data_IF_323055575117
#
_entry.id   IF_323055575117
#
_cell.length_a   1.000
_cell.length_b   1.000
_cell.length_c   1.000
_cell.angle_alpha   90.00
_cell.angle_beta   90.00
_cell.angle_gamma   90.00
#
_symmetry.space_group_name_H-M   'P 1'
#
loop_
_entity.id
_entity.type
_entity.pdbx_description
1 polymer ?
#
# COMPACT_ATOMS: atom_id res chain seq x y z
N UNK A 1 -13.82 26.16 -9.59
CA UNK A 1 -11.89 25.95 -9.91
C UNK A 1 -12.41 26.22 -11.57
N UNK A 2 -11.33 26.45 -12.34
CA UNK A 2 -11.76 26.84 -13.79
C UNK A 2 -10.60 25.63 -14.31
N UNK A 3 -10.82 25.70 -15.64
CA UNK A 3 -10.10 24.26 -16.01
C UNK A 3 -8.51 24.86 -16.23
N UNK A 4 -8.34 26.09 -16.62
CA UNK A 4 -6.76 26.65 -16.07
C UNK A 4 -5.99 25.86 -14.76
N UNK A 5 -6.90 26.54 -13.64
CA UNK A 5 -6.20 25.85 -12.61
C UNK A 5 -6.44 24.50 -12.43
N UNK A 6 -7.37 23.89 -12.92
CA UNK A 6 -6.91 21.92 -13.02
C UNK A 6 -5.89 21.42 -13.87
N UNK A 7 -5.58 22.34 -14.52
CA UNK A 7 -4.28 22.09 -15.65
C UNK A 7 -3.15 22.43 -14.68
N UNK A 8 -2.97 23.18 -13.96
CA UNK A 8 -1.92 23.90 -12.85
C UNK A 8 -1.97 22.52 -11.57
N UNK A 9 -2.73 22.68 -11.28
CA UNK A 9 -2.91 21.62 -10.26
C UNK A 9 -2.27 19.77 -10.49
N UNK A 10 -2.73 19.82 -11.74
CA UNK A 10 -2.31 18.34 -12.19
C UNK A 10 -0.78 18.70 -13.05
N UNK A 11 -0.50 19.82 -13.21
CA UNK A 11 1.14 19.72 -13.90
C UNK A 11 2.23 19.41 -12.21
N UNK A 12 1.45 20.10 -11.16
CA UNK A 12 2.24 20.52 -9.52
C UNK A 12 2.07 19.16 -9.59
N UNK A 13 1.35 17.77 -9.27
CA UNK A 13 1.32 16.87 -9.28
C UNK A 13 2.29 15.62 -9.72
N UNK A 14 2.55 15.83 -11.40
CA UNK A 14 3.13 15.91 -11.52
C UNK A 14 4.90 15.57 -11.86
N UNK A 15 5.13 17.36 -11.48
CA UNK A 15 6.14 17.50 -11.04
C UNK A 15 6.56 17.04 -9.42
N UNK A 16 5.81 16.43 -8.28
CA UNK A 16 5.95 15.88 -7.19
C UNK A 16 6.06 14.23 -7.72
N UNK A 17 5.36 14.38 -8.80
CA UNK A 17 5.42 12.27 -9.08
C UNK A 17 6.87 12.43 -9.98
N UNK A 18 7.65 13.28 -10.64
CA UNK A 18 8.90 13.20 -10.86
C UNK A 18 9.89 13.25 -10.10
N UNK A 19 9.47 14.12 -8.84
CA UNK A 19 10.65 14.11 -7.68
C UNK A 19 10.49 12.77 -6.75
N UNK A 20 9.34 12.49 -6.80
CA UNK A 20 8.85 10.78 -6.12
C UNK A 20 9.96 9.92 -6.64
N UNK A 21 10.05 10.05 -7.85
CA UNK A 21 10.60 9.10 -8.55
C UNK A 21 12.39 9.23 -8.73
N UNK A 22 12.91 10.54 -8.93
CA UNK A 22 14.22 10.59 -8.21
C UNK A 22 14.38 10.08 -6.95
N UNK A 23 13.79 10.43 -5.89
CA UNK A 23 14.13 9.83 -4.64
C UNK A 23 14.15 8.46 -4.63
N UNK A 24 13.19 7.99 -5.15
CA UNK A 24 12.79 6.37 -4.89
C UNK A 24 14.06 6.02 -5.82
N UNK A 25 14.73 6.37 -6.87
CA UNK A 25 15.43 5.60 -7.99
C UNK A 25 16.60 5.73 -6.87
N UNK A 26 17.22 7.17 -6.82
CA UNK A 26 18.44 6.99 -6.25
C UNK A 26 19.01 7.30 -4.60
N UNK A 27 17.78 7.53 -3.82
CA UNK A 27 18.10 7.74 -2.32
C UNK A 27 17.65 5.48 -1.77
N UNK A 28 16.03 5.72 -2.44
CA UNK A 28 16.01 4.13 -2.00
C UNK A 28 16.63 2.91 -2.33
N UNK A 29 16.13 2.81 -3.67
CA UNK A 29 16.79 1.43 -4.41
C UNK A 29 18.00 1.92 -5.20
N UNK A 30 18.59 3.08 -4.83
CA UNK A 30 20.28 3.11 -5.38
C UNK A 30 20.29 2.62 -6.45
N UNK A 31 19.30 2.45 -7.57
CA UNK A 31 19.58 2.10 -9.43
C UNK A 31 19.42 3.02 -10.57
N UNK A 32 19.89 2.80 -11.87
CA UNK A 32 19.53 3.57 -12.56
C UNK A 32 18.04 3.18 -13.46
N UNK A 33 16.67 3.60 -13.00
CA UNK A 33 15.45 3.16 -13.49
C UNK A 33 15.39 3.08 -14.52
N UNK A 34 16.13 3.51 -16.12
CA UNK A 34 15.97 3.46 -17.35
C UNK A 34 16.62 2.27 -17.09
N UNK A 35 18.35 1.77 -16.79
CA UNK A 35 18.34 0.72 -17.31
C UNK A 35 17.74 -0.87 -16.88
N UNK A 36 17.02 -0.92 -15.72
CA UNK A 36 16.24 -1.57 -15.09
C UNK A 36 15.38 -1.63 -15.62
N UNK A 37 14.70 -0.93 -16.44
CA UNK A 37 13.27 -0.76 -16.87
C UNK A 37 13.67 -1.05 -18.52
N UNK A 38 14.05 -0.75 -19.28
CA UNK A 38 14.17 -0.69 -20.35
C UNK A 38 15.37 -1.81 -21.06
N UNK A 39 16.69 -1.42 -20.32
CA UNK A 39 17.79 -2.30 -20.52
C UNK A 39 17.73 -3.66 -20.31
N UNK A 40 17.79 -4.14 -18.92
CA UNK A 40 17.21 -5.37 -18.42
C UNK A 40 15.79 -6.00 -18.15
N UNK A 41 14.75 -4.95 -18.91
CA UNK A 41 13.58 -5.43 -18.98
C UNK A 41 13.08 -6.14 -17.41
N UNK A 42 13.64 -5.91 -16.27
CA UNK A 42 13.29 -5.90 -15.15
C UNK A 42 11.42 -5.87 -14.81
N UNK A 43 10.69 -6.43 -15.10
CA UNK A 43 9.62 -6.72 -14.79
C UNK A 43 9.13 -6.66 -13.40
N UNK A 44 9.76 -7.23 -12.35
CA UNK A 44 9.77 -6.94 -10.62
C UNK A 44 10.02 -5.52 -10.27
N UNK A 45 10.98 -4.79 -10.89
CA UNK A 45 10.95 -3.21 -10.44
C UNK A 45 10.36 -2.69 -11.18
N UNK A 46 9.27 -2.78 -12.77
CA UNK A 46 8.55 -1.92 -13.09
C UNK A 46 7.09 -2.29 -11.97
N UNK A 47 7.07 -3.45 -11.52
CA UNK A 47 5.54 -3.69 -10.75
C UNK A 47 6.02 -2.59 -8.87
N UNK A 48 6.99 -2.47 -8.69
CA UNK A 48 7.47 -2.15 -7.54
C UNK A 48 7.89 -0.65 -8.09
N UNK A 49 7.96 -0.33 -8.66
CA UNK A 49 7.81 1.28 -8.63
C UNK A 49 6.46 2.11 -9.44
N UNK A 50 5.87 0.76 -9.96
CA UNK A 50 4.49 1.51 -10.47
C UNK A 50 3.31 1.67 -9.15
N UNK A 51 3.59 0.15 -8.12
CA UNK A 51 3.15 -0.02 -6.83
C UNK A 51 3.26 1.45 -6.03
N UNK A 52 4.68 1.71 -6.09
CA UNK A 52 5.28 3.34 -5.46
C UNK A 52 3.92 4.00 -6.20
N UNK A 53 4.50 4.65 -7.33
CA UNK A 53 3.59 5.75 -8.01
C UNK A 53 2.22 5.72 -7.74
N UNK A 54 1.89 4.88 -7.83
CA UNK A 54 -0.39 4.74 -7.90
C UNK A 54 -0.26 4.77 -6.06
N UNK A 55 0.26 4.49 -5.18
CA UNK A 55 0.26 4.87 -3.67
C UNK A 55 0.43 6.28 -3.40
N UNK A 56 1.25 7.08 -4.39
CA UNK A 56 1.63 8.42 -4.60
C UNK A 56 0.41 9.29 -4.92
N UNK A 57 0.07 8.81 -5.90
CA UNK A 57 -1.27 9.42 -6.52
C UNK A 57 -2.33 9.43 -5.79
N UNK A 58 -2.45 8.24 -5.30
CA UNK A 58 -3.75 7.91 -4.56
C UNK A 58 -3.53 9.04 -2.83
N UNK A 59 -2.51 8.82 -2.22
CA UNK A 59 -2.41 9.83 -1.63
C UNK A 59 -2.04 11.45 -1.93
N UNK A 60 -1.92 11.95 -3.27
CA UNK A 60 -2.02 13.25 -4.05
C UNK A 60 -3.36 13.47 -3.95
N UNK A 61 -4.30 12.70 -3.60
CA UNK A 61 -6.08 12.57 -4.16
C UNK A 61 -6.67 13.09 -3.05
N UNK A 62 -6.37 12.98 -1.70
CA UNK A 62 -6.70 13.73 -0.46
C UNK A 62 -5.87 15.45 -0.45
N UNK A 63 -5.12 15.61 -1.02
CA UNK A 63 -5.10 17.18 -1.18
C UNK A 63 -5.84 17.50 -2.39
N UNK A 64 -5.67 17.29 -3.36
CA UNK A 64 -6.93 17.44 -4.66
C UNK A 64 -8.36 17.38 -4.97
N UNK A 65 -8.50 16.69 -4.05
CA UNK A 65 -10.25 16.47 -3.83
C UNK A 65 -10.90 17.25 -2.81
N UNK A 66 -10.52 18.14 -2.31
CA UNK A 66 -10.95 19.39 -0.96
C UNK A 66 -11.76 20.47 -1.93
N UNK A 67 -12.41 20.94 -0.77
CA UNK A 67 -12.47 22.17 -1.28
C UNK A 67 -11.55 23.56 -1.08
N UNK A 68 -11.69 23.95 -2.47
CA UNK A 68 -10.44 25.30 -2.96
C UNK A 68 -10.46 26.45 -2.14
N UNK A 69 -9.45 26.68 -1.06
CA UNK A 69 -8.96 27.99 -0.25
C UNK A 69 -8.86 28.89 -1.16
N UNK A 70 -8.53 28.75 -2.70
CA UNK A 70 -7.75 29.36 -3.73
C UNK A 70 -6.36 29.00 -4.00
N UNK A 71 -6.31 29.60 -5.24
CA UNK A 71 -5.49 28.83 -5.84
C UNK A 71 -3.95 28.77 -5.17
N UNK A 72 -3.54 29.66 -4.55
CA UNK A 72 -2.06 29.87 -4.11
C UNK A 72 -2.19 28.81 -2.83
N UNK A 73 -3.53 28.61 -1.92
CA UNK A 73 -3.12 28.13 -1.20
C UNK A 73 -2.80 26.60 -1.31
N UNK A 74 -4.19 26.31 -2.35
CA UNK A 74 -4.43 25.01 -3.01
C UNK A 74 -2.83 24.29 -3.56
N UNK A 75 -1.89 25.42 -4.17
CA UNK A 75 -0.85 25.15 -4.53
C UNK A 75 0.15 24.68 -3.15
N UNK A 76 0.06 25.77 -2.55
CA UNK A 76 1.09 25.25 -1.41
C UNK A 76 0.43 24.03 -0.46
N UNK A 77 -0.54 23.65 -0.68
CA UNK A 77 -1.30 22.76 -0.08
C UNK A 77 -0.78 21.42 -0.87
N UNK A 78 -1.15 20.94 -1.60
CA UNK A 78 -0.70 19.89 -2.85
C UNK A 78 0.98 19.87 -2.31
N UNK A 79 1.86 20.88 -2.61
CA UNK A 79 3.00 20.63 -2.64
C UNK A 79 3.42 20.37 -1.30
N UNK A 80 2.96 20.77 0.02
CA UNK A 80 3.34 20.28 1.26
C UNK A 80 2.73 19.21 1.46
N UNK A 81 1.59 18.51 1.38
CA UNK A 81 1.20 17.30 1.79
C UNK A 81 1.70 16.16 0.48
N UNK A 82 2.06 16.51 -1.18
CA UNK A 82 2.46 15.60 -1.60
C UNK A 82 4.32 15.57 -1.01
N UNK A 83 5.29 16.49 -0.48
CA UNK A 83 6.33 15.84 0.03
C UNK A 83 6.72 15.23 0.74
N UNK A 84 4.93 15.17 1.91
CA UNK A 84 5.02 14.81 3.15
C UNK A 84 4.76 12.68 2.86
N UNK A 85 3.61 12.60 1.52
CA UNK A 85 3.51 11.69 1.48
C UNK A 85 4.67 10.88 0.42
N UNK A 86 5.69 11.62 0.10
CA UNK A 86 6.84 10.88 -0.36
C UNK A 86 7.80 10.77 0.66
N UNK A 87 8.19 11.51 1.66
CA UNK A 87 8.32 11.16 3.18
C UNK A 87 8.34 9.84 3.58
N UNK A 88 6.93 9.65 3.95
CA UNK A 88 6.07 8.50 4.51
C UNK A 88 6.20 7.65 3.85
N UNK A 89 6.15 7.19 2.57
CA UNK A 89 6.39 6.24 1.42
C UNK A 89 7.71 5.41 1.58
N UNK A 90 8.39 6.47 1.50
CA UNK A 90 9.93 5.70 2.13
C UNK A 90 10.48 5.37 2.86
N UNK A 91 9.66 5.92 3.81
CA UNK A 91 9.88 5.61 5.84
C UNK A 91 8.67 4.52 5.50
N UNK A 92 7.60 3.89 5.01
CA UNK A 92 7.41 2.49 4.99
C UNK A 92 8.04 1.54 4.27
N UNK A 93 8.33 2.14 2.92
CA UNK A 93 9.36 1.20 2.31
C UNK A 93 10.57 0.55 3.23
N UNK A 94 11.38 1.62 3.95
CA UNK A 94 12.41 0.75 4.42
C UNK A 94 11.76 0.14 5.89
N UNK A 95 10.39 0.17 6.49
CA UNK A 95 9.86 -0.71 7.61
C UNK A 95 9.64 -1.63 7.22
N UNK A 96 9.13 -2.09 5.62
CA UNK A 96 8.75 -3.22 5.03
C UNK A 96 9.84 -3.93 5.14
N UNK A 97 10.73 -3.43 4.64
CA UNK A 97 12.34 -4.05 4.77
C UNK A 97 12.93 -4.53 5.87
N UNK A 98 12.72 -3.68 6.73
CA UNK A 98 13.64 -3.60 7.95
C UNK A 98 12.95 -4.76 8.84
N UNK A 99 11.32 -4.92 8.80
CA UNK A 99 10.04 -5.40 10.17
C UNK A 99 9.72 -6.44 9.46
N UNK A 100 8.87 -6.44 8.29
CA UNK A 100 8.15 -7.29 7.61
C UNK A 100 8.63 -8.17 7.03
N UNK A 101 9.99 -8.29 6.37
CA UNK A 101 10.63 -9.25 5.41
C UNK A 101 12.05 -8.96 6.37
N UNK A 102 12.36 -9.10 7.33
CA UNK A 102 13.64 -8.94 8.06
C UNK A 102 14.63 -9.69 7.60
N UNK A 103 14.68 -10.63 6.86
CA UNK A 103 15.36 -11.93 6.38
C UNK A 103 15.94 -12.00 4.71
N UNK A 104 15.32 -10.96 4.31
CA UNK A 104 15.43 -10.33 2.37
C UNK A 104 16.25 -9.55 2.39
N UNK A 105 17.02 -9.37 1.21
CA UNK A 105 17.80 -7.91 1.07
C UNK A 105 16.25 -7.52 -0.30
N UNK A 106 15.22 -6.79 0.16
CA UNK A 106 14.26 -6.49 -1.10
C UNK A 106 14.93 -5.66 -2.29
N UNK A 107 15.94 -5.07 -1.72
CA UNK A 107 16.70 -4.48 -3.11
C UNK A 107 17.68 -5.75 -4.22
N UNK A 108 18.17 -6.64 -3.71
CA UNK A 108 18.63 -7.61 -4.20
C UNK A 108 18.11 -8.48 -4.71
N UNK A 109 16.41 -9.00 -4.03
CA UNK A 109 15.43 -9.53 -4.92
C UNK A 109 15.04 -8.73 -5.49
N UNK A 110 14.37 -8.00 -5.56
CA UNK A 110 13.93 -6.92 -6.81
C UNK A 110 15.11 -6.71 -8.22
N UNK A 111 15.89 -6.26 -7.76
CA UNK A 111 16.95 -5.61 -8.66
C UNK A 111 17.51 -6.74 -9.49
N UNK A 112 18.35 -8.02 -8.79
CA UNK A 112 19.27 -8.40 -9.17
C UNK A 112 18.72 -9.98 -9.58
N UNK A 113 17.81 -10.56 -8.31
CA UNK A 113 16.83 -11.44 -9.02
C UNK A 113 15.62 -11.41 -9.53
N UNK A 114 15.42 -10.62 -9.76
CA UNK A 114 14.50 -9.79 -10.91
C UNK A 114 12.84 -10.72 -9.78
N UNK A 115 12.81 -10.49 -8.38
CA UNK A 115 11.65 -11.63 -7.69
C UNK A 115 10.18 -10.46 -7.72
N UNK A 116 9.78 -11.18 -8.48
CA UNK A 116 7.77 -10.50 -8.66
C UNK A 116 7.07 -10.80 -7.54
N UNK A 117 7.57 -12.23 -6.68
CA UNK A 117 6.64 -11.74 -5.44
C UNK A 117 7.35 -10.60 -4.66
N UNK A 118 8.33 -10.28 -4.48
CA UNK A 118 9.01 -9.10 -3.37
C UNK A 118 8.58 -7.67 -3.89
N UNK A 119 8.36 -8.16 -5.31
CA UNK A 119 7.42 -6.64 -5.99
C UNK A 119 6.72 -6.20 -5.52
N UNK A 120 5.50 -7.38 -5.71
CA UNK A 120 3.62 -7.48 -5.47
C UNK A 120 3.72 -6.79 -4.01
N UNK A 121 4.97 -7.32 -2.88
CA UNK A 121 4.61 -7.24 -1.78
C UNK A 121 4.75 -5.44 -1.28
N UNK A 122 5.69 -5.02 -2.39
CA UNK A 122 6.44 -3.63 -2.11
C UNK A 122 5.33 -2.61 -2.60
N UNK A 123 4.68 -3.01 -3.51
CA UNK A 123 3.81 -2.49 -4.53
C UNK A 123 2.42 -2.42 -3.60
N UNK A 124 1.72 -3.28 -3.07
CA UNK A 124 0.81 -3.70 -2.05
C UNK A 124 1.21 -2.50 -0.89
N UNK A 125 2.25 -2.81 -0.35
CA UNK A 125 2.64 -1.93 0.92
C UNK A 125 2.66 -0.47 0.61
N UNK A 126 2.70 0.19 -0.50
CA UNK A 126 3.00 1.49 -1.01
C UNK A 126 1.74 2.57 -1.34
N UNK A 127 0.56 1.13 -1.82
CA UNK A 127 -0.54 0.99 -2.39
C UNK A 127 -1.17 1.69 -1.15
N UNK A 128 -1.28 0.77 -0.01
CA UNK A 128 -1.79 0.74 1.23
C UNK A 128 -1.42 2.06 2.07
N UNK A 129 -0.22 2.32 2.14
CA UNK A 129 -0.04 3.22 2.52
C UNK A 129 -0.37 4.67 1.84
N UNK A 130 -0.71 4.66 0.63
CA UNK A 130 -1.35 5.73 -0.17
C UNK A 130 -2.98 5.90 0.06
N UNK A 131 -3.27 4.90 0.00
CA UNK A 131 -5.02 4.72 1.05
C UNK A 131 -4.93 5.42 2.50
N UNK A 132 -3.82 5.22 3.35
CA UNK A 132 -4.22 5.70 4.44
C UNK A 132 -3.85 7.24 4.91
N UNK A 133 -2.70 7.85 3.76
CA UNK A 133 -2.41 9.15 3.55
C UNK A 133 -3.78 9.99 3.11
N UNK A 134 -4.29 9.43 1.74
CA UNK A 134 -5.36 9.65 1.46
C UNK A 134 -6.67 10.06 2.47
N UNK A 135 -6.85 8.95 3.02
CA UNK A 135 -7.49 9.42 3.80
C UNK A 135 -7.35 10.81 5.15
N UNK A 136 -6.07 10.42 6.12
CA UNK A 136 -5.44 11.12 6.73
C UNK A 136 -5.58 12.76 5.76
N UNK A 137 -5.28 12.84 5.34
CA UNK A 137 -5.59 13.97 4.21
C UNK A 137 -6.59 14.78 4.00
N UNK A 138 -7.88 13.73 3.42
CA UNK A 138 -8.70 14.27 3.73
C UNK A 138 -9.81 14.39 5.08
N UNK A 139 -9.39 14.24 6.08
CA UNK A 139 -9.73 14.03 7.66
C UNK A 139 -9.40 15.62 8.05
N UNK A 140 -10.33 15.41 9.54
CA UNK A 140 -10.09 17.40 10.41
C UNK A 140 -8.85 16.83 11.28
N UNK A 141 -8.13 17.70 11.53
CA UNK A 141 -7.17 17.79 12.27
C UNK A 141 -5.30 18.23 11.92
N UNK A 142 -4.76 18.58 13.00
CA UNK A 142 -3.50 19.08 12.78
C UNK A 142 -2.43 18.04 12.22
N UNK A 143 -2.18 18.23 11.21
CA UNK A 143 -1.02 17.27 11.04
C UNK A 143 -0.22 16.33 11.58
N UNK A 144 0.73 16.80 13.00
CA UNK A 144 0.96 15.85 13.34
C UNK A 144 0.17 14.72 14.06
N UNK A 145 -0.99 14.60 14.43
CA UNK A 145 -2.34 13.43 14.70
C UNK A 145 -1.97 12.82 13.04
N UNK A 146 -2.28 13.21 12.52
CA UNK A 146 -2.16 12.46 10.99
C UNK A 146 -0.81 11.44 11.13
N UNK A 147 0.38 12.01 11.35
CA UNK A 147 1.75 11.05 11.59
C UNK A 147 1.40 10.26 12.89
N UNK A 148 0.68 10.33 13.42
CA UNK A 148 0.80 9.38 14.56
C UNK A 148 -0.04 7.84 14.41
N UNK A 149 -1.33 8.45 13.59
CA UNK A 149 -1.94 7.60 13.10
C UNK A 149 -1.61 6.99 11.95
N UNK A 150 -0.90 7.37 11.08
CA UNK A 150 0.07 7.20 10.22
C UNK A 150 1.54 5.83 11.01
N UNK A 151 1.79 6.31 11.80
CA UNK A 151 2.75 5.44 12.35
C UNK A 151 1.88 4.33 13.15
N UNK A 152 1.23 4.21 13.99
CA UNK A 152 0.19 3.08 14.59
C UNK A 152 -0.55 2.33 13.16
N UNK A 153 -0.68 2.82 12.18
CA UNK A 153 -1.14 2.31 10.82
C UNK A 153 0.06 1.26 10.32
N UNK A 154 0.82 1.70 10.64
CA UNK A 154 2.18 1.14 10.24
C UNK A 154 2.12 -0.15 11.20
N UNK A 155 2.03 0.06 12.40
CA UNK A 155 2.12 -1.34 13.17
C UNK A 155 1.03 -2.13 12.94
N UNK A 156 -0.21 -1.53 12.45
CA UNK A 156 -1.36 -2.60 12.38
C UNK A 156 -0.92 -3.64 11.03
N UNK A 157 -0.55 -2.99 9.64
CA UNK A 157 0.39 -3.35 8.67
C UNK A 157 0.94 -4.75 9.21
N UNK A 158 2.07 -4.55 9.95
CA UNK A 158 3.56 -5.05 10.76
C UNK A 158 2.60 -6.55 10.69
N UNK A 159 1.31 -6.03 11.85
CA UNK A 159 0.26 -6.89 12.09
C UNK A 159 -0.23 -8.08 11.34
N UNK A 160 -1.17 -7.77 10.45
CA UNK A 160 -1.63 -8.25 9.78
C UNK A 160 -0.82 -8.78 8.64
N UNK A 161 0.60 -8.67 8.16
CA UNK A 161 1.46 -9.83 7.69
C UNK A 161 1.68 -11.10 8.73
N UNK A 162 2.45 -10.80 9.60
CA UNK A 162 2.07 -11.73 11.22
C UNK A 162 1.30 -12.75 11.08
N UNK A 163 -0.22 -12.13 11.15
CA UNK A 163 -1.01 -13.24 10.61
C UNK A 163 -1.36 -13.98 9.57
N UNK A 164 -1.16 -12.80 9.06
CA UNK A 164 -1.45 -13.49 7.58
C UNK A 164 -0.31 -14.87 7.69
N UNK A 165 0.96 -14.20 7.49
CA UNK A 165 2.08 -15.91 7.50
C UNK A 165 0.97 -16.83 9.07
N UNK A 166 0.49 -16.53 10.11
CA UNK A 166 0.20 -17.81 10.98
C UNK A 166 -1.16 -18.67 10.34
N UNK A 167 -2.29 -18.07 9.62
CA UNK A 167 -3.49 -18.46 9.16
C UNK A 167 -2.50 -19.25 7.89
N UNK A 168 -1.69 -18.67 6.98
CA UNK A 168 -1.35 -19.59 5.77
C UNK A 168 -0.83 -20.70 6.44
N UNK A 169 -0.69 -21.99 5.51
CA UNK A 169 -0.43 -23.38 5.87
C UNK A 169 0.93 -23.21 5.39
N UNK A 170 1.47 -22.57 4.96
CA UNK A 170 3.17 -22.29 4.06
C UNK A 170 3.27 -21.11 4.63
N UNK A 171 4.94 -21.05 4.71
CA UNK A 171 5.54 -19.59 5.10
C UNK A 171 5.65 -18.98 3.57
N UNK A 172 5.30 -17.38 3.77
CA UNK A 172 5.31 -16.82 2.78
C UNK A 172 6.91 -16.25 2.61
N UNK A 173 7.37 -15.69 3.69
CA UNK A 173 8.96 -15.52 3.64
C UNK A 173 9.42 -16.81 2.63
N UNK A 174 9.31 -18.35 3.10
CA UNK A 174 10.15 -19.06 2.20
C UNK A 174 9.47 -19.02 0.71
N UNK A 175 8.96 -18.85 0.51
CA UNK A 175 7.79 -18.83 -0.91
C UNK A 175 8.37 -17.49 -1.70
N UNK A 176 8.65 -16.16 -0.70
CA UNK A 176 8.76 -15.27 -1.87
C UNK A 176 10.98 -15.22 -1.65
N UNK A 177 11.26 -16.31 -1.01
CA UNK A 177 12.51 -16.35 -1.47
C UNK A 177 12.68 -17.34 -2.67
N UNK A 178 11.57 -17.90 -2.63
CA UNK A 178 11.57 -19.26 -3.94
C UNK A 178 10.86 -17.88 -5.61
N UNK A 179 10.98 -16.29 -5.49
CA UNK A 179 10.40 -15.89 -6.36
C UNK A 179 8.69 -15.89 -6.90
N UNK A 180 8.20 -16.56 -5.89
CA UNK A 180 7.07 -17.06 -6.35
C UNK A 180 5.97 -15.87 -6.09
N UNK A 181 5.58 -15.37 -7.24
CA UNK A 181 4.97 -14.26 -7.57
C UNK A 181 3.26 -14.36 -7.28
N UNK A 182 2.97 -15.69 -6.84
CA UNK A 182 1.43 -15.61 -6.54
C UNK A 182 1.23 -15.44 -5.42
N UNK A 183 2.28 -15.82 -4.55
CA UNK A 183 2.40 -15.83 -2.93
C UNK A 183 2.09 -14.33 -2.34
N UNK A 184 3.38 -13.80 -3.23
CA UNK A 184 3.62 -12.21 -3.27
C UNK A 184 2.62 -11.53 -3.61
N UNK A 185 1.73 -11.87 -4.85
CA UNK A 185 0.55 -10.86 -4.90
C UNK A 185 -0.50 -11.06 -4.12
N UNK A 186 -0.84 -12.37 -3.26
CA UNK A 186 -1.85 -12.53 -2.59
C UNK A 186 -1.51 -11.60 -1.14
N UNK A 187 -0.23 -11.76 -0.50
CA UNK A 187 0.12 -10.58 0.77
C UNK A 187 0.08 -9.47 0.25
N UNK A 188 0.38 -9.11 -0.92
CA UNK A 188 0.33 -7.12 -1.62
C UNK A 188 -0.99 -7.49 -1.24
N UNK A 189 -1.98 -7.94 -1.74
CA UNK A 189 -3.79 -7.94 -1.43
C UNK A 189 -4.20 -8.07 -0.27
N UNK A 190 -3.34 -8.59 0.71
CA UNK A 190 -3.51 -8.29 2.01
C UNK A 190 -3.31 -6.86 3.04
N UNK A 191 -2.10 -6.69 2.43
CA UNK A 191 -1.91 -5.01 2.73
C UNK A 191 -2.49 -4.46 2.12
N UNK A 192 -3.14 -3.98 0.91
CA UNK A 192 -3.76 -3.04 0.23
C UNK A 192 -5.29 -3.01 0.89
N UNK A 193 -5.62 -4.28 1.54
CA UNK A 193 -6.65 -4.85 2.09
C UNK A 193 -7.14 -4.06 3.12
N UNK A 194 -5.99 -4.72 4.15
CA UNK A 194 -6.11 -3.82 5.61
C UNK A 194 -5.79 -2.80 5.41
N UNK A 195 -4.39 -1.88 4.50
CA UNK A 195 -4.64 -0.26 4.33
C UNK A 195 -5.90 0.48 4.01
N UNK A 196 -6.60 -0.06 3.19
CA UNK A 196 -8.19 0.73 2.92
C UNK A 196 -8.81 0.57 4.15
N UNK A 197 -8.68 -0.35 4.97
CA UNK A 197 -9.77 -0.48 6.15
C UNK A 197 -9.14 0.44 7.13
N UNK A 198 -7.59 0.06 7.44
CA UNK A 198 -7.07 0.99 8.72
C UNK A 198 -7.12 2.50 8.08
N UNK A 199 -7.16 3.02 6.74
CA UNK A 199 -7.76 4.40 6.29
C UNK A 199 -8.80 5.00 6.76
N UNK A 200 -10.04 3.79 7.28
CA UNK A 200 -11.25 4.95 7.52
C UNK A 200 -11.29 4.88 9.18
N UNK A 201 -9.91 3.85 9.58
CA UNK A 201 -9.63 4.08 11.24
C UNK A 201 -9.06 5.56 11.50
N UNK A 202 -8.02 5.91 10.87
CA UNK A 202 -6.84 7.01 10.12
C UNK A 202 -7.36 8.29 9.79
N UNK A 203 -8.91 8.46 9.27
CA UNK A 203 -9.26 9.33 8.75
C UNK A 203 -10.21 10.20 9.74
N UNK A 204 -10.70 9.61 11.12
CA UNK A 204 -11.51 10.61 11.68
C UNK A 204 -11.22 11.78 12.65
N UNK A 205 -12.39 12.45 12.24
CA UNK A 205 -11.91 14.18 12.79
C UNK A 205 -11.27 14.00 14.34
N UNK A 206 -10.10 14.75 14.84
CA UNK A 206 -9.46 14.89 15.88
C UNK A 206 -9.85 15.51 16.82
N UNK A 207 -10.99 14.61 17.53
CA UNK A 207 -11.68 15.10 19.09
C UNK A 207 -10.72 14.54 20.16
N UNK A 208 -9.41 14.73 20.11
CA UNK A 208 -8.51 14.20 21.06
C UNK A 208 -8.30 12.70 21.59
N UNK A 209 -7.04 12.53 22.11
CA UNK A 209 -6.24 11.46 22.12
C UNK A 209 -7.17 9.70 22.26
N UNK A 210 -7.65 10.58 23.54
CA UNK A 210 -8.71 9.18 24.56
C UNK A 210 -9.52 8.47 23.81
N UNK A 211 -10.54 9.86 22.91
CA UNK A 211 -11.56 9.03 21.79
C UNK A 211 -10.81 8.91 20.47
N UNK A 212 -10.43 9.27 19.79
CA UNK A 212 -9.75 9.06 18.69
C UNK A 212 -8.64 7.41 18.83
N UNK A 213 -8.11 7.37 19.88
CA UNK A 213 -7.41 5.99 19.98
C UNK A 213 -8.09 4.95 20.05
N UNK A 214 -9.83 4.98 20.90
CA UNK A 214 -10.67 4.07 21.22
C UNK A 214 -10.79 3.73 19.69
N UNK A 215 -11.81 4.83 18.63
CA UNK A 215 -12.03 4.45 17.63
C UNK A 215 -11.10 3.86 16.70
N UNK A 216 -10.29 4.31 16.44
CA UNK A 216 -8.96 3.12 15.93
C UNK A 216 -8.85 2.06 16.54
N UNK A 217 -8.87 1.97 17.59
CA UNK A 217 -8.78 0.34 18.11
C UNK A 217 -10.00 -0.22 17.85
N UNK A 218 -11.11 0.13 18.20
CA UNK A 218 -12.18 -0.42 17.39
C UNK A 218 -12.16 -0.65 16.18
N UNK A 219 -11.98 -0.14 15.37
CA UNK A 219 -11.97 -0.11 14.09
C UNK A 219 -10.58 -1.08 13.31
N UNK A 220 -9.96 -1.25 13.97
CA UNK A 220 -8.42 -1.72 13.80
C UNK A 220 -9.02 -3.24 14.35
N UNK A 221 -9.27 -3.73 15.40
CA UNK A 221 -10.12 -5.24 15.50
C UNK A 221 -10.96 -5.24 14.84
N UNK A 222 -12.12 -4.72 14.24
CA UNK A 222 -13.07 -5.31 13.37
C UNK A 222 -12.47 -5.30 11.86
N UNK A 223 -11.53 -4.75 11.48
CA UNK A 223 -10.37 -4.87 10.53
C UNK A 223 -9.98 -6.11 10.18
N UNK A 224 -9.37 -6.67 11.55
CA UNK A 224 -9.06 -8.06 11.33
C UNK A 224 -9.92 -9.16 11.47
N UNK A 225 -11.04 -8.73 12.15
CA UNK A 225 -12.14 -9.97 11.89
C UNK A 225 -12.63 -9.82 10.55
N UNK A 226 -12.77 -9.03 9.74
CA UNK A 226 -13.52 -8.30 8.41
C UNK A 226 -12.23 -8.80 7.12
N UNK A 227 -11.10 -8.94 7.64
CA UNK A 227 -9.85 -9.99 6.65
C UNK A 227 -10.24 -11.24 6.89
N UNK A 228 -10.37 -11.63 8.24
CA UNK A 228 -10.62 -12.90 8.12
C UNK A 228 -11.70 -13.77 7.18
N UNK A 229 -12.32 -13.02 7.83
CA UNK A 229 -13.88 -13.55 6.59
C UNK A 229 -13.68 -12.98 5.74
N UNK A 230 -13.10 -12.43 5.05
CA UNK A 230 -13.21 -12.19 3.72
C UNK A 230 -12.27 -13.22 3.07
N UNK A 231 -10.79 -13.69 3.40
CA UNK A 231 -9.91 -14.81 3.46
C UNK A 231 -11.39 -16.07 3.21
N UNK A 232 -12.11 -16.41 3.93
CA UNK A 232 -12.85 -17.65 4.28
C UNK A 232 -13.89 -17.20 3.15
N UNK A 233 -14.60 -16.32 2.91
CA UNK A 233 -15.27 -15.87 1.59
C UNK A 233 -15.28 -16.11 0.40
N UNK A 234 -13.57 -15.53 0.10
CA UNK A 234 -12.77 -15.55 -1.05
C UNK A 234 -12.79 -17.19 -1.83
N UNK A 235 -12.27 -17.92 -0.43
CA UNK A 235 -12.44 -19.11 -0.64
C UNK A 235 -13.03 -20.19 -0.72
N UNK A 236 -14.32 -19.65 -0.45
CA UNK A 236 -15.68 -20.17 -0.73
C UNK A 236 -16.74 -19.74 -1.68
N UNK A 237 -16.70 -18.42 -2.32
CA UNK A 237 -17.33 -18.39 -3.56
C UNK A 237 -16.90 -17.65 -4.61
N UNK A 238 -15.33 -17.78 -4.89
CA UNK A 238 -14.48 -17.50 -5.87
C UNK A 238 -13.65 -18.39 -6.27
N UNK A 239 -13.42 -19.56 -5.37
CA UNK A 239 -12.59 -20.67 -5.37
C UNK A 239 -13.45 -22.09 -4.92
N UNK A 240 -14.62 -22.47 -5.11
CA UNK A 240 -15.43 -23.40 -4.25
C UNK A 240 -14.55 -24.97 -4.40
N UNK A 241 -14.06 -25.42 -5.61
CA UNK A 241 -13.28 -26.39 -6.12
C UNK A 241 -11.90 -26.40 -5.96
N UNK A 242 -11.12 -25.46 -5.28
CA UNK A 242 -9.94 -25.52 -5.02
C UNK A 242 -9.63 -24.37 -3.82
N UNK A 243 -8.14 -24.79 -3.05
CA UNK A 243 -8.03 -24.32 -2.06
C UNK A 243 -6.43 -23.23 -2.60
N UNK A 244 -7.27 -22.04 -2.85
CA UNK A 244 -5.90 -21.16 -3.18
C UNK A 244 -4.82 -20.77 -3.03
N UNK A 245 -4.34 -21.24 -1.42
CA UNK A 245 -3.06 -21.27 -1.00
C UNK A 245 -2.85 -22.45 -1.53
N UNK A 246 -3.23 -23.50 -1.78
CA UNK A 246 -2.43 -24.71 -2.44
C UNK A 246 -2.07 -24.10 -3.36
N UNK A 247 -2.50 -23.75 -4.45
CA UNK A 247 -2.87 -23.38 -5.90
C UNK A 247 -1.23 -22.66 -5.93
N UNK A 248 -1.08 -21.85 -4.64
CA UNK A 248 -0.25 -20.66 -4.78
C UNK A 248 1.39 -21.61 -4.84
N UNK A 249 1.40 -22.56 -4.43
CA UNK A 249 2.69 -23.12 -3.69
C UNK A 249 3.21 -24.42 -4.55
N UNK A 250 2.49 -25.22 -5.32
CA UNK A 250 2.63 -26.12 -6.56
C UNK A 250 3.87 -25.78 -7.15
N UNK A 251 4.63 -26.82 -7.53
CA UNK A 251 6.27 -27.10 -7.99
C UNK A 251 6.15 -26.10 -9.14
N UNK A 252 4.87 -25.88 -9.64
CA UNK A 252 4.56 -24.26 -10.82
C UNK A 252 3.36 -23.65 -9.58
N UNK A 253 3.75 -22.47 -9.57
CA UNK A 253 3.30 -21.40 -8.62
C UNK A 253 1.99 -20.85 -9.50
N UNK A 254 0.85 -20.85 -9.25
CA UNK A 254 -0.71 -20.53 -9.93
C UNK A 254 -0.22 -19.04 -9.62
N UNK A 255 -0.22 -18.52 -10.45
CA UNK A 255 -0.41 -16.66 -10.31
C UNK A 255 -1.83 -16.25 -10.15
N UNK A 256 -2.52 -17.34 -11.02
CA UNK A 256 -4.40 -17.20 -11.21
C UNK A 256 -4.62 -17.18 -9.81
N UNK A 257 -4.48 -18.23 -8.89
CA UNK A 257 -4.79 -18.37 -7.43
C UNK A 257 -4.73 -17.01 -6.34
N UNK A 258 -2.97 -16.75 -7.04
CA UNK A 258 -2.58 -15.42 -5.99
C UNK A 258 -3.34 -14.05 -6.58
N UNK A 259 -3.75 -13.92 -7.61
CA UNK A 259 -4.58 -12.74 -7.94
C UNK A 259 -6.30 -12.92 -7.23
N UNK A 260 -6.73 -13.59 -7.54
CA UNK A 260 -7.74 -13.93 -6.85
C UNK A 260 -8.06 -13.69 -5.51
N UNK A 261 -7.01 -14.60 -4.93
CA UNK A 261 -7.11 -14.34 -2.89
C UNK A 261 -7.04 -12.91 -3.11
N UNK A 262 -5.48 -12.48 -3.79
CA UNK A 262 -5.57 -10.62 -3.53
C UNK A 262 -6.84 -9.75 -3.71
N UNK A 263 -7.56 -9.93 -4.62
CA UNK A 263 -8.78 -9.26 -5.40
C UNK A 263 -10.19 -9.64 -4.20
N UNK A 264 -9.75 -10.71 -3.64
CA UNK A 264 -10.56 -11.25 -2.48
C UNK A 264 -10.47 -10.04 -1.35
N UNK A 265 -9.29 -9.79 -0.75
CA UNK A 265 -9.12 -9.04 0.30
C UNK A 265 -9.11 -7.59 -0.85
N UNK A 266 -8.98 -7.00 -1.61
CA UNK A 266 -8.97 -5.63 -1.88
C UNK A 266 -10.67 -5.52 -2.33
N UNK A 267 -11.01 -6.19 -3.05
CA UNK A 267 -13.17 -6.19 -3.02
C UNK A 267 -13.57 -5.78 -1.69
N UNK A 268 -13.02 -6.84 -0.97
CA UNK A 268 -13.99 -6.96 0.11
C UNK A 268 -13.68 -5.45 1.06
N UNK A 269 -12.09 -5.16 1.03
CA UNK A 269 -12.11 -3.96 1.77
C UNK A 269 -12.93 -3.04 0.85
N UNK A 270 -13.00 -2.54 -0.05
CA UNK A 270 -13.58 -1.58 -0.91
C UNK A 270 -15.10 -1.88 -0.27
N UNK A 271 -15.45 -2.69 -0.32
CA UNK A 271 -17.20 -2.99 -0.36
C UNK A 271 -17.02 -2.75 1.36
N UNK A 272 -16.43 -3.22 2.31
CA UNK A 272 -16.45 -2.56 3.70
C UNK A 272 -16.86 -1.05 3.73
N UNK A 273 -15.35 -0.49 3.08
CA UNK A 273 -15.46 1.14 3.11
C UNK A 273 -16.20 1.65 2.32
N UNK A 274 -17.18 1.50 1.57
CA UNK A 274 -18.33 1.99 1.16
C UNK A 274 -19.46 1.41 1.83
N UNK A 275 -19.90 0.84 2.58
CA UNK A 275 -20.82 0.30 3.48
C UNK A 275 -21.16 1.41 4.87
N UNK A 276 -19.86 2.23 4.98
CA UNK A 276 -19.91 3.19 5.90
C UNK A 276 -19.65 4.70 5.33
#
# INVERSE_FOLDING_TARGET
MTMAQTLVYLLEAFVLLFVAKQVYARVFRRVDLKDELYGRNNHAMAVAVGGYFFGICLALGGALSGPSLGWQADLIGIAQYGLLAIVLMLVAGVLCERVLLPHFDNRKEIVEDQNMGTAFVEAGMHIANGLIVLAIVQGEGPLWSGVVFWLLAQVVLVVAGLLYEWITPHSIHRELERDNAAVGLAFGGVLVGMGNIVSIAAAGDYAGWLESLKIFGMDVVFGFVALYVIHKLTDMLLAPSVRLGAEQVEEQPNVGAGLIEAFGYVGGSILIVWIF
#
